data_IF_948119638432
#
_entry.id   IF_948119638432
#
_cell.length_a   1.000
_cell.length_b   1.000
_cell.length_c   1.000
_cell.angle_alpha   90.00
_cell.angle_beta   90.00
_cell.angle_gamma   90.00
#
_symmetry.space_group_name_H-M   'P 1'
#
loop_
_entity.id
_entity.type
_entity.pdbx_description
1 polymer ?
#
# COMPACT_ATOMS: atom_id res chain seq x y z
N UNK A 1 -2.73 8.91 -16.98
CA UNK A 1 -4.45 9.19 -16.71
C UNK A 1 -4.92 10.59 -16.83
N UNK A 2 -6.28 10.87 -17.09
CA UNK A 2 -6.13 11.93 -17.02
C UNK A 2 -6.95 12.62 -15.84
N UNK A 3 -6.62 14.35 -15.30
CA UNK A 3 -7.08 14.59 -13.67
C UNK A 3 -8.73 14.49 -14.16
N UNK A 4 -9.03 14.39 -12.65
CA UNK A 4 -10.95 14.84 -12.21
C UNK A 4 -11.16 15.81 -12.76
N UNK A 5 -10.16 17.23 -12.71
CA UNK A 5 -10.52 18.42 -13.38
C UNK A 5 -10.68 18.67 -14.70
N UNK A 6 -9.81 18.08 -15.47
CA UNK A 6 -10.12 17.83 -16.77
C UNK A 6 -10.96 17.23 -17.34
N UNK A 7 -12.18 16.19 -17.20
CA UNK A 7 -12.80 16.20 -16.53
C UNK A 7 -14.35 16.68 -16.62
N UNK A 8 -13.98 18.02 -15.95
CA UNK A 8 -15.27 18.97 -14.90
C UNK A 8 -15.66 18.50 -13.77
N UNK A 9 -14.56 18.07 -13.34
CA UNK A 9 -15.55 17.21 -11.89
C UNK A 9 -14.76 18.22 -10.54
N UNK A 10 -15.72 18.16 -9.88
CA UNK A 10 -15.25 19.27 -8.57
C UNK A 10 -14.47 18.12 -7.42
N UNK A 11 -13.65 18.25 -6.88
CA UNK A 11 -13.19 17.55 -5.76
C UNK A 11 -14.13 17.43 -4.68
N UNK A 12 -13.89 16.45 -4.05
CA UNK A 12 -14.69 16.95 -2.61
C UNK A 12 -14.13 15.36 -1.75
N UNK A 13 -13.24 15.67 -1.32
CA UNK A 13 -12.36 15.07 -0.29
C UNK A 13 -11.99 13.29 -0.79
N UNK A 14 -11.63 12.80 -0.03
CA UNK A 14 -10.72 11.79 0.18
C UNK A 14 -11.64 10.70 0.50
N UNK A 15 -11.48 9.16 0.10
CA UNK A 15 -11.63 7.96 0.51
C UNK A 15 -11.24 7.86 2.10
N UNK A 16 -11.71 6.73 2.89
CA UNK A 16 -10.93 6.25 4.29
C UNK A 16 -9.56 5.92 3.60
N UNK A 17 -8.67 5.76 4.66
CA UNK A 17 -7.49 5.46 4.62
C UNK A 17 -7.15 3.63 3.77
N UNK A 18 -6.69 3.36 3.09
CA UNK A 18 -6.08 1.55 2.93
C UNK A 18 -4.34 1.88 3.98
N UNK A 19 -4.33 0.96 4.75
CA UNK A 19 -3.01 1.15 5.22
C UNK A 19 -2.51 -0.36 4.21
N UNK A 20 -1.11 0.17 3.93
CA UNK A 20 -0.07 -1.00 3.25
C UNK A 20 1.21 -0.39 4.28
N UNK A 21 1.37 -1.83 4.55
CA UNK A 21 2.67 -2.25 5.10
C UNK A 21 4.03 -2.67 4.14
N UNK A 22 5.02 -1.92 4.23
CA UNK A 22 6.27 -1.95 3.07
C UNK A 22 7.26 -2.22 4.00
N UNK A 23 8.25 -2.24 2.79
CA UNK A 23 9.72 -2.56 3.29
C UNK A 23 10.31 -1.90 4.69
N UNK A 24 11.04 -2.01 5.46
CA UNK A 24 11.26 -1.18 6.62
C UNK A 24 12.43 -0.36 5.64
N UNK A 25 12.49 1.10 5.55
CA UNK A 25 14.13 2.07 5.62
C UNK A 25 14.44 2.57 6.35
N UNK A 26 15.67 2.41 6.68
CA UNK A 26 16.67 3.14 7.65
C UNK A 26 16.47 2.65 9.06
N UNK A 27 16.03 1.16 9.31
CA UNK A 27 15.41 0.38 10.23
C UNK A 27 14.35 1.18 10.73
N UNK A 28 13.25 1.31 10.19
CA UNK A 28 12.59 2.01 10.72
C UNK A 28 10.89 1.09 10.00
N UNK A 29 9.95 0.82 10.42
CA UNK A 29 8.87 0.60 9.95
C UNK A 29 8.02 1.84 9.44
N UNK A 30 7.47 0.92 8.02
CA UNK A 30 6.79 2.22 7.09
C UNK A 30 5.53 1.36 6.88
N UNK A 31 4.35 2.28 7.14
CA UNK A 31 3.23 2.37 7.23
C UNK A 31 2.48 3.40 5.92
N UNK A 32 2.22 3.42 4.56
CA UNK A 32 2.05 3.78 3.96
C UNK A 32 0.09 3.91 3.54
N UNK A 33 -0.65 4.97 4.48
CA UNK A 33 -1.63 5.26 3.94
C UNK A 33 -2.23 6.00 3.20
N UNK A 34 -3.04 5.07 2.19
CA UNK A 34 -3.01 5.53 1.01
C UNK A 34 -4.39 6.00 0.80
N UNK A 35 -4.67 7.08 0.15
CA UNK A 35 -5.73 7.78 0.05
C UNK A 35 -6.79 8.00 -1.26
N UNK A 36 -7.50 7.74 -1.70
CA UNK A 36 -8.18 8.25 -3.51
C UNK A 36 -9.15 9.21 -3.41
N UNK A 37 -8.59 10.70 -4.33
CA UNK A 37 -9.84 11.58 -3.86
C UNK A 37 -10.56 11.14 -4.82
N UNK A 38 -11.67 11.89 -4.15
CA UNK A 38 -13.48 11.79 -4.22
C UNK A 38 -13.70 12.70 -5.56
N UNK A 39 -14.53 12.61 -5.98
CA UNK A 39 -15.00 14.20 -6.90
C UNK A 39 -16.63 13.23 -7.12
N UNK A 40 -17.21 14.71 -7.41
CA UNK A 40 -18.39 15.12 -7.89
C UNK A 40 -18.81 15.28 -9.34
N UNK A 41 -19.48 14.91 -9.75
CA UNK A 41 -20.01 14.80 -11.07
C UNK A 41 -21.12 16.04 -11.17
N UNK A 42 -21.70 16.67 -12.44
CA UNK A 42 -22.43 17.46 -12.58
C UNK A 42 -23.63 16.87 -12.02
N UNK A 43 -24.37 16.04 -11.68
CA UNK A 43 -25.21 15.54 -11.16
C UNK A 43 -25.20 15.75 -9.30
N UNK A 44 -24.33 15.95 -8.61
CA UNK A 44 -23.83 15.64 -7.58
C UNK A 44 -23.14 14.54 -7.22
N UNK A 45 -23.05 13.44 -7.85
CA UNK A 45 -22.94 12.08 -7.61
C UNK A 45 -21.29 11.92 -7.33
N UNK A 46 -21.10 11.08 -6.27
CA UNK A 46 -19.90 10.58 -5.82
C UNK A 46 -19.19 9.79 -7.14
N UNK A 47 -17.58 10.44 -7.80
CA UNK A 47 -16.94 9.37 -8.63
C UNK A 47 -15.77 9.34 -8.18
N UNK A 48 -15.06 8.58 -8.17
CA UNK A 48 -13.84 7.90 -7.35
C UNK A 48 -13.44 7.28 -9.23
N UNK A 49 -11.79 7.75 -9.83
CA UNK A 49 -11.35 7.76 -10.56
C UNK A 49 -10.64 6.16 -10.31
N UNK A 50 -9.55 5.53 -11.04
CA UNK A 50 -9.13 4.69 -10.80
C UNK A 50 -9.07 3.48 -9.64
N UNK A 51 -10.08 3.17 -9.96
CA UNK A 51 -10.54 2.05 -9.14
C UNK A 51 -9.51 0.29 -9.28
N UNK A 52 -8.38 0.50 -9.75
CA UNK A 52 -7.79 -0.52 -9.44
C UNK A 52 -7.05 -0.92 -8.35
N UNK A 53 -7.28 -2.39 -7.55
CA UNK A 53 -7.16 -3.04 -6.46
C UNK A 53 -5.72 -2.26 -5.91
N UNK A 54 -5.36 -1.80 -4.97
CA UNK A 54 -4.01 -0.98 -4.15
C UNK A 54 -3.12 -2.53 -3.72
N UNK A 55 -3.92 -3.73 -2.77
CA UNK A 55 -3.50 -4.89 -3.11
C UNK A 55 -3.54 -6.16 -4.04
N UNK A 56 -2.76 -6.67 -4.47
CA UNK A 56 -3.41 -8.06 -4.94
C UNK A 56 -3.53 -8.91 -4.13
N UNK A 57 -4.47 -9.70 -4.58
CA UNK A 57 -4.27 -11.40 -3.64
C UNK A 57 -2.95 -12.00 -3.72
N UNK A 58 -2.64 -12.53 -2.96
CA UNK A 58 -1.57 -13.19 -2.93
C UNK A 58 0.24 -12.42 -2.72
N UNK A 59 0.11 -11.48 -2.93
CA UNK A 59 1.27 -10.58 -2.76
C UNK A 59 1.51 -9.78 -1.66
N UNK A 60 0.37 -10.59 -0.25
CA UNK A 60 0.69 -10.10 0.94
C UNK A 60 1.65 -11.14 1.67
N UNK A 61 2.49 -10.96 2.30
CA UNK A 61 3.12 -11.52 3.31
C UNK A 61 2.26 -11.86 3.95
N UNK A 62 2.56 -13.17 4.21
CA UNK A 62 2.13 -14.25 5.31
C UNK A 62 2.32 -14.16 6.75
N UNK A 63 1.52 -14.31 7.40
CA UNK A 63 2.17 -14.39 8.93
C UNK A 63 3.68 -15.24 8.93
N UNK A 64 3.12 -16.54 8.47
CA UNK A 64 3.81 -17.58 8.83
C UNK A 64 5.25 -16.91 8.34
N UNK A 65 5.18 -16.31 6.93
CA UNK A 65 6.80 -16.06 6.05
C UNK A 65 7.03 -14.44 6.93
N UNK A 66 6.15 -13.67 7.26
CA UNK A 66 6.82 -13.00 8.39
C UNK A 66 7.34 -13.33 9.11
N UNK A 67 6.99 -14.40 10.32
CA UNK A 67 7.48 -15.00 11.11
C UNK A 67 9.06 -16.29 11.32
N UNK A 68 8.98 -16.77 9.92
CA UNK A 68 10.63 -16.96 9.13
C UNK A 68 11.25 -15.98 9.42
N UNK A 69 11.35 -14.95 9.50
CA UNK A 69 12.29 -13.72 9.70
C UNK A 69 12.73 -13.56 11.02
N UNK A 70 11.75 -14.15 12.46
CA UNK A 70 11.84 -13.67 13.82
C UNK A 70 11.74 -14.95 14.30
N UNK A 71 12.92 -14.70 14.99
CA UNK A 71 13.58 -15.98 16.10
C UNK A 71 12.71 -16.36 17.22
N UNK A 72 12.79 -16.79 18.26
CA UNK A 72 11.78 -17.53 19.42
C UNK A 72 11.47 -16.32 20.34
N UNK A 73 12.76 -15.31 20.30
CA UNK A 73 12.71 -14.41 21.43
C UNK A 73 12.50 -12.87 20.46
N UNK A 74 11.58 -12.63 19.02
CA UNK A 74 11.35 -12.05 18.36
C UNK A 74 12.21 -10.93 17.78
N UNK A 75 13.72 -11.25 18.07
CA UNK A 75 14.46 -10.37 16.94
C UNK A 75 14.40 -11.41 15.45
N UNK A 76 14.93 -10.33 14.77
CA UNK A 76 15.06 -10.36 13.36
C UNK A 76 16.32 -11.94 13.30
N UNK A 77 15.83 -13.44 12.95
CA UNK A 77 16.60 -14.43 12.79
C UNK A 77 17.45 -14.62 11.69
N UNK A 78 17.49 -13.30 10.61
CA UNK A 78 17.97 -13.78 9.47
C UNK A 78 18.81 -12.38 9.01
N UNK A 79 20.07 -12.86 8.65
CA UNK A 79 21.13 -11.51 8.56
C UNK A 79 20.37 -11.30 7.04
N UNK A 80 20.28 -9.91 7.19
CA UNK A 80 20.13 -9.00 6.13
C UNK A 80 20.44 -9.36 4.85
N UNK A 81 22.19 -9.69 4.87
CA UNK A 81 22.46 -10.10 3.51
C UNK A 81 22.17 -11.69 2.78
N UNK A 82 21.45 -11.93 3.61
CA UNK A 82 20.60 -13.44 3.14
C UNK A 82 19.54 -13.05 2.38
N UNK A 83 18.58 -12.33 2.72
CA UNK A 83 17.22 -11.53 2.63
C UNK A 83 17.33 -10.83 1.11
N UNK A 84 18.87 -10.26 0.81
CA UNK A 84 18.97 -9.53 -0.42
C UNK A 84 19.80 -10.79 -1.21
N UNK A 85 20.05 -11.71 -0.94
CA UNK A 85 20.62 -12.71 -1.79
C UNK A 85 19.54 -13.65 -2.26
N UNK A 86 18.22 -13.78 -1.51
CA UNK A 86 16.76 -14.51 -1.96
C UNK A 86 15.63 -13.51 -2.59
N UNK A 87 16.41 -11.85 -2.90
CA UNK A 87 15.23 -11.26 -3.32
C UNK A 87 15.95 -10.93 -4.55
N UNK A 88 17.77 -11.07 -4.82
CA UNK A 88 17.74 -10.61 -6.16
C UNK A 88 17.79 -11.14 -7.61
N UNK A 89 16.80 -11.97 -7.70
CA UNK A 89 16.19 -13.02 -8.28
C UNK A 89 15.53 -11.67 -9.52
#
# INVERSE_FOLDING_TARGET
TRSGEEMGLKANGFTEPTLIKDYPIRNRKVLLHVRRRRYLDADNRNVILNQYPLTSDGTKVSVEFGLFFKDSDGQASIDSSVISKILSY
#
